data_IF_779887100013
#
_entry.id   IF_779887100013
#
_cell.length_a   1.000
_cell.length_b   1.000
_cell.length_c   1.000
_cell.angle_alpha   90.00
_cell.angle_beta   90.00
_cell.angle_gamma   90.00
#
_symmetry.space_group_name_H-M   'P 1'
#
loop_
_entity.id
_entity.type
_entity.pdbx_description
1 polymer ?
#
# COMPACT_ATOMS: atom_id res chain seq x y z
N UNK A 1 -6.66 -13.56 -21.86
CA UNK A 1 -6.76 -13.35 -20.86
C UNK A 1 -6.44 -12.77 -20.04
N UNK A 2 -6.00 -11.34 -19.54
CA UNK A 2 -4.88 -11.19 -18.97
C UNK A 2 -6.03 -10.45 -17.92
N UNK A 3 -5.51 -10.93 -16.31
CA UNK A 3 -6.59 -11.05 -15.51
C UNK A 3 -5.05 -9.91 -14.72
N UNK A 4 -5.83 -8.10 -14.78
CA UNK A 4 -4.25 -7.81 -13.30
C UNK A 4 -4.84 -8.54 -12.08
N UNK A 5 -3.62 -8.75 -11.75
CA UNK A 5 -3.40 -9.41 -10.27
C UNK A 5 -3.34 -8.04 -9.32
N UNK A 6 -4.48 -7.80 -8.45
CA UNK A 6 -4.35 -7.07 -7.54
C UNK A 6 -3.85 -7.67 -6.02
N UNK A 7 -2.37 -6.50 -5.65
CA UNK A 7 -1.54 -7.34 -4.43
C UNK A 7 -1.79 -6.92 -3.62
N UNK A 8 -1.19 -7.35 -2.31
CA UNK A 8 -1.23 -6.38 -0.98
C UNK A 8 0.09 -5.51 -0.78
N UNK A 9 -0.18 -3.92 -0.50
CA UNK A 9 1.07 -4.11 -0.42
C UNK A 9 2.58 -4.86 0.53
N UNK A 10 1.78 -5.38 1.04
CA UNK A 10 3.21 -6.68 1.82
C UNK A 10 3.59 -7.48 0.99
N UNK A 11 3.04 -7.86 -0.08
CA UNK A 11 3.44 -8.99 -1.29
C UNK A 11 4.25 -7.86 -2.27
N UNK A 12 4.82 -6.92 -2.00
CA UNK A 12 5.15 -6.51 -3.19
C UNK A 12 6.95 -6.48 -2.70
N UNK A 13 7.68 -6.45 -4.23
CA UNK A 13 9.39 -5.96 -3.81
C UNK A 13 9.88 -4.72 -3.58
N UNK A 14 10.69 -4.56 -2.95
CA UNK A 14 11.35 -3.29 -3.02
C UNK A 14 11.20 -2.47 -4.45
N UNK A 15 11.07 -1.22 -4.84
CA UNK A 15 11.08 -0.54 -6.20
C UNK A 15 9.84 -0.67 -6.93
N UNK A 16 8.77 -1.83 -6.41
CA UNK A 16 7.63 -1.63 -7.10
C UNK A 16 6.84 -0.24 -7.26
N UNK A 17 6.29 0.08 -8.56
CA UNK A 17 5.53 1.20 -8.46
C UNK A 17 3.99 0.77 -8.21
N UNK A 18 3.37 1.37 -8.21
CA UNK A 18 1.39 1.33 -8.40
C UNK A 18 0.60 2.04 -7.62
N UNK A 19 -0.83 1.78 -7.78
CA UNK A 19 -1.73 3.00 -7.43
C UNK A 19 -2.25 1.72 -6.60
N UNK A 20 -2.64 2.44 -5.00
CA UNK A 20 -3.76 1.71 -4.26
C UNK A 20 -5.07 1.54 -5.20
N UNK A 21 -5.27 0.44 -5.14
CA UNK A 21 -6.94 -0.15 -5.60
C UNK A 21 -7.87 -0.10 -4.78
N UNK A 22 -7.73 -0.63 -3.67
CA UNK A 22 -8.72 -0.26 -2.35
C UNK A 22 -7.69 -0.77 -1.09
N UNK A 23 -8.32 -0.42 -0.15
CA UNK A 23 -8.22 -0.28 1.01
C UNK A 23 -9.01 -1.64 1.82
N UNK A 24 -8.83 -2.57 2.17
CA UNK A 24 -9.72 -3.48 2.86
C UNK A 24 -10.47 -2.96 4.37
N UNK A 25 -11.32 -2.80 4.60
CA UNK A 25 -12.00 -2.74 5.94
C UNK A 25 -10.90 -3.22 7.25
N UNK A 26 -10.78 -2.34 7.57
CA UNK A 26 -10.18 -2.83 9.24
C UNK A 26 -10.90 -2.77 10.03
N UNK A 27 -11.24 -3.26 11.57
CA UNK A 27 -11.97 -2.73 12.40
C UNK A 27 -10.93 -2.09 13.25
N UNK A 28 -9.94 -1.99 13.02
CA UNK A 28 -9.19 -0.67 14.77
C UNK A 28 -9.07 0.60 13.93
N UNK A 29 -9.72 0.89 12.95
CA UNK A 29 -9.81 2.04 12.32
C UNK A 29 -8.16 2.62 11.68
N UNK A 30 -7.45 2.01 11.46
CA UNK A 30 -6.20 2.08 11.30
C UNK A 30 -6.47 3.16 9.54
N UNK A 31 -7.38 1.96 8.20
CA UNK A 31 -7.85 2.99 7.44
C UNK A 31 -8.09 4.61 7.40
N UNK A 32 -8.33 4.84 8.56
CA UNK A 32 -9.06 6.28 8.24
C UNK A 32 -7.84 7.23 8.71
N UNK A 33 -6.63 6.25 9.29
CA UNK A 33 -5.07 7.25 9.38
C UNK A 33 -4.60 7.30 8.10
N UNK A 34 -4.98 6.23 7.09
CA UNK A 34 -3.74 6.12 6.52
C UNK A 34 -4.58 7.15 5.38
N UNK A 35 -5.89 7.43 5.39
CA UNK A 35 -6.64 8.26 4.91
C UNK A 35 -6.17 9.49 4.96
N UNK A 36 -5.39 9.83 6.10
CA UNK A 36 -5.24 11.09 6.46
C UNK A 36 -3.84 11.69 6.39
N UNK A 37 -2.99 10.25 6.16
CA UNK A 37 -1.62 10.72 5.69
C UNK A 37 -1.48 10.63 3.87
N UNK A 38 -3.00 10.87 3.18
CA UNK A 38 -3.23 10.75 1.81
C UNK A 38 -3.04 9.55 1.27
N UNK A 39 -2.71 8.27 1.83
CA UNK A 39 -2.91 7.11 1.27
C UNK A 39 -4.25 6.45 1.12
N UNK A 40 -4.62 6.94 -0.05
CA UNK A 40 -5.98 6.42 -0.79
C UNK A 40 -6.17 6.11 -2.03
N UNK A 41 -7.72 5.51 -2.54
CA UNK A 41 -7.37 4.65 -3.43
C UNK A 41 -7.00 5.71 -4.55
N UNK A 42 -6.38 5.40 -5.37
CA UNK A 42 -5.76 6.07 -6.94
C UNK A 42 -4.57 6.17 -6.67
N UNK A 43 -4.10 6.74 -5.33
CA UNK A 43 -2.39 7.68 -4.79
C UNK A 43 -1.40 6.19 -5.37
N UNK A 44 -0.50 6.85 -6.30
CA UNK A 44 0.56 6.72 -6.23
C UNK A 44 1.54 5.85 -4.95
N UNK A 45 2.60 4.68 -5.05
CA UNK A 45 3.05 4.23 -4.17
C UNK A 45 4.26 4.01 -4.55
N UNK A 46 5.49 3.75 -3.87
CA UNK A 46 6.53 3.74 -4.50
C UNK A 46 6.91 2.32 -3.11
N UNK A 47 7.02 1.09 -3.32
CA UNK A 47 7.39 0.63 -1.93
C UNK A 47 9.00 0.39 -1.84
N UNK A 48 9.63 1.12 -0.84
CA UNK A 48 10.86 1.03 -0.59
C UNK A 48 11.51 0.02 0.00
N UNK A 49 11.05 -0.65 0.68
CA UNK A 49 11.53 -1.79 1.65
C UNK A 49 10.55 -2.82 2.70
N UNK A 50 10.62 -3.71 2.28
CA UNK A 50 9.40 -4.83 2.76
C UNK A 50 10.36 -5.74 3.89
N UNK A 51 11.43 -5.58 4.37
CA UNK A 51 11.83 -6.23 5.65
C UNK A 51 12.94 -4.88 6.41
N UNK A 52 12.96 -5.08 7.80
CA UNK A 52 11.98 -6.18 8.37
C UNK A 52 10.16 -5.47 8.99
N UNK A 53 10.59 -4.27 8.34
CA UNK A 53 8.87 -3.45 7.89
C UNK A 53 9.01 -2.91 7.15
N UNK A 54 7.84 -2.75 6.79
CA UNK A 54 7.03 -1.77 5.22
C UNK A 54 7.27 -0.64 5.25
N UNK A 55 8.06 -0.16 4.49
CA UNK A 55 8.06 1.40 3.71
C UNK A 55 8.22 1.50 2.45
N UNK A 56 7.07 2.63 2.38
CA UNK A 56 7.06 3.18 1.13
C UNK A 56 6.43 4.31 1.31
N UNK A 57 6.54 5.06 -0.42
CA UNK A 57 6.61 6.58 -0.59
C UNK A 57 5.56 6.90 -1.06
N UNK A 58 4.36 7.84 -0.79
CA UNK A 58 3.20 8.40 -1.27
C UNK A 58 2.89 9.76 -1.07
N UNK A 59 3.26 10.33 -2.69
CA UNK A 59 2.69 11.68 -2.67
C UNK A 59 4.03 11.99 -1.79
N UNK A 60 5.09 11.60 -2.18
CA UNK A 60 6.65 12.23 -2.28
C UNK A 60 6.68 12.23 -0.52
N UNK A 61 5.74 11.15 0.36
CA UNK A 61 5.99 11.41 1.59
C UNK A 61 6.09 9.50 2.12
N UNK A 62 7.40 9.56 3.19
CA UNK A 62 7.67 8.10 3.43
C UNK A 62 6.91 8.09 4.41
N UNK A 63 5.98 6.24 4.04
CA UNK A 63 5.59 5.67 5.50
C UNK A 63 5.87 4.85 5.89
N UNK A 64 5.65 4.13 6.61
CA UNK A 64 6.12 2.94 7.66
C UNK A 64 4.79 2.28 7.90
N UNK A 65 4.36 1.49 7.90
CA UNK A 65 3.26 0.58 8.26
C UNK A 65 3.42 -0.78 8.56
N UNK A 66 2.74 -1.32 9.56
CA UNK A 66 2.83 -2.37 10.15
C UNK A 66 2.50 -3.81 8.99
N UNK A 67 3.02 -5.06 8.88
CA UNK A 67 2.64 -6.17 7.91
C UNK A 67 1.30 -6.08 7.77
N UNK A 68 0.79 -6.37 8.98
CA UNK A 68 -0.79 -6.50 9.04
C UNK A 68 -1.51 -5.31 8.33
N UNK A 69 -1.12 -3.87 8.66
CA UNK A 69 -1.51 -2.83 7.59
C UNK A 69 -1.62 -2.93 6.15
N UNK A 70 -0.07 -3.69 5.89
CA UNK A 70 -0.11 -3.38 5.03
C UNK A 70 -0.69 -4.99 3.70
N UNK A 71 -1.15 -5.95 4.38
CA UNK A 71 -1.96 -6.82 3.56
C UNK A 71 -3.20 -6.01 3.50
N UNK A 72 -3.33 -4.96 4.10
CA UNK A 72 -4.87 -4.52 4.05
C UNK A 72 -4.81 -3.37 2.50
N UNK A 73 -3.48 -2.49 2.63
CA UNK A 73 -3.55 -2.04 1.11
C UNK A 73 -3.56 -2.76 -0.23
N UNK A 74 -4.63 -2.88 -1.12
CA UNK A 74 -3.99 -3.69 -2.51
C UNK A 74 -4.27 -2.52 -3.50
N UNK A 75 -2.84 -2.98 -3.75
CA UNK A 75 -2.16 -2.16 -5.14
C UNK A 75 -2.06 -2.67 -6.50
N UNK A 76 -2.26 -2.16 -7.36
CA UNK A 76 -2.55 -2.42 -9.02
C UNK A 76 -1.09 -2.48 -9.24
N UNK A 77 -0.03 -2.88 -9.64
CA UNK A 77 1.11 -3.14 -9.68
C UNK A 77 1.33 -1.71 -11.22
N UNK A 78 2.19 -1.35 -11.67
CA UNK A 78 2.26 -0.50 -13.19
C UNK A 78 2.94 -1.40 -14.02
#
# INVERSE_FOLDING_TARGET
>A
MSTRSTLSLAQLSPGTRGRVSRITRDLTGRADRLAALGVTVGAEITVLQTFPGIVFECDQTELAVERAVAHAILIDPD
#
